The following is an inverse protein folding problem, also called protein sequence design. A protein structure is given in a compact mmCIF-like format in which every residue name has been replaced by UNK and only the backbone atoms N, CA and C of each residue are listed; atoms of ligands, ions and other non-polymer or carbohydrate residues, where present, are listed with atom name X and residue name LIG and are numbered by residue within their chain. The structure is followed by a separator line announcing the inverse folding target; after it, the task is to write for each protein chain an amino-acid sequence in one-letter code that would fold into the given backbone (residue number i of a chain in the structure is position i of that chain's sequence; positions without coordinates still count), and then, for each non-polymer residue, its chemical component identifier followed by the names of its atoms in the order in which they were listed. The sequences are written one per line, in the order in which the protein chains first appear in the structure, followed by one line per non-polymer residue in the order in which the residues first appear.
data_IF_798356838540
#
_entry.id   IF_798356838540
#
_cell.length_a   1.000
_cell.length_b   1.000
_cell.length_c   1.000
_cell.angle_alpha   90.00
_cell.angle_beta   90.00
_cell.angle_gamma   90.00
#
_symmetry.space_group_name_H-M   'P 1'
#
loop_
_entity.id
_entity.type
_entity.pdbx_description
1 polymer ?
#
# COMPACT_ATOMS: atom_id res chain seq x y z
N UNK A 1 -6.71 8.05 9.18
CA UNK A 1 -8.62 8.07 9.69
C UNK A 1 -9.44 9.13 9.43
N UNK A 2 -10.47 8.08 9.89
CA UNK A 2 -12.01 8.59 9.38
C UNK A 2 -13.03 8.40 10.37
N UNK A 3 -13.44 9.59 10.86
CA UNK A 3 -14.56 9.91 11.67
C UNK A 3 -14.05 9.22 12.59
N UNK A 4 -13.18 8.84 13.62
CA UNK A 4 -12.42 8.52 14.72
C UNK A 4 -12.21 7.34 14.31
N UNK A 5 -12.05 6.53 13.32
CA UNK A 5 -12.47 4.92 12.69
C UNK A 5 -11.09 4.95 12.11
N UNK A 6 -10.25 3.80 12.25
CA UNK A 6 -9.28 3.37 11.59
C UNK A 6 -9.65 2.67 10.13
N UNK A 7 -9.41 2.85 9.04
CA UNK A 7 -9.54 2.19 7.69
C UNK A 7 -8.25 1.66 7.14
N UNK A 8 -8.80 0.37 7.22
CA UNK A 8 -7.42 -0.49 6.45
C UNK A 8 -8.41 -0.52 4.52
N UNK A 9 -7.59 -0.76 3.80
CA UNK A 9 -7.70 -1.50 2.48
C UNK A 9 -7.37 -2.32 2.10
N UNK A 10 -7.51 -3.06 1.18
CA UNK A 10 -6.70 -4.64 0.87
C UNK A 10 -7.16 -4.11 -0.78
N UNK A 11 -6.10 -4.26 -1.63
CA UNK A 11 -5.99 -4.53 -2.68
C UNK A 11 -5.11 -5.64 -2.96
N UNK A 12 -6.30 -6.64 -3.90
CA UNK A 12 -5.76 -7.79 -4.88
C UNK A 12 -5.53 -7.14 -6.14
N UNK A 13 -3.69 -7.69 -6.50
CA UNK A 13 -3.38 -7.25 -7.80
C UNK A 13 -3.18 -8.51 -8.64
N UNK A 14 -3.50 -8.16 -10.15
CA UNK A 14 -3.08 -9.24 -11.02
C UNK A 14 -2.82 -9.27 -11.98
N UNK A 15 -1.72 -8.70 -12.68
CA UNK A 15 -1.06 -8.40 -13.89
C UNK A 15 -1.26 -7.02 -14.11
N UNK A 16 -1.04 -6.11 -12.87
CA UNK A 16 -1.10 -4.86 -12.53
C UNK A 16 0.10 -3.37 -13.08
N UNK A 17 0.71 -4.25 -13.71
CA UNK A 17 1.80 -3.18 -14.18
C UNK A 17 2.01 -2.04 -14.76
N UNK A 18 2.64 -1.17 -14.46
CA UNK A 18 2.35 0.22 -14.53
C UNK A 18 1.12 0.66 -13.91
N UNK A 19 0.18 0.37 -13.09
CA UNK A 19 -0.84 1.20 -12.91
C UNK A 19 -0.98 0.57 -10.99
N UNK A 20 -0.36 -0.39 -10.53
CA UNK A 20 -0.33 -0.49 -9.22
C UNK A 20 0.13 0.32 -8.65
N UNK A 21 1.30 1.15 -8.86
CA UNK A 21 2.45 1.76 -8.46
C UNK A 21 1.47 3.18 -7.89
N UNK A 22 1.00 3.32 -9.20
CA UNK A 22 -0.46 4.72 -8.99
C UNK A 22 -1.21 4.99 -7.88
N UNK A 23 -1.76 3.59 -7.90
CA UNK A 23 -3.12 3.16 -6.82
C UNK A 23 -2.38 2.79 -5.57
N UNK A 24 -1.45 2.83 -4.86
CA UNK A 24 -0.59 3.11 -3.54
C UNK A 24 -0.17 4.48 -3.33
N UNK A 25 0.43 5.29 -4.53
CA UNK A 25 0.63 6.44 -4.20
C UNK A 25 -0.48 7.37 -3.95
N UNK A 26 -1.52 7.24 -4.86
CA UNK A 26 -2.90 7.84 -4.61
C UNK A 26 -3.49 7.85 -3.79
N UNK A 27 -3.11 7.27 -2.89
CA UNK A 27 -4.22 6.66 -1.78
C UNK A 27 -4.54 7.80 -0.60
N UNK A 28 -5.81 8.31 -0.44
CA UNK A 28 -6.04 8.97 0.27
C UNK A 28 -5.77 9.06 1.82
N UNK A 29 -5.43 10.24 2.31
CA UNK A 29 -4.80 10.30 3.81
C UNK A 29 -5.45 9.65 4.95
N UNK A 30 -7.18 10.13 4.58
CA UNK A 30 -7.37 9.40 5.80
C UNK A 30 -7.39 7.55 5.92
N UNK A 31 -6.59 7.03 4.75
CA UNK A 31 -6.67 5.03 4.91
C UNK A 31 -5.05 5.31 5.63
N UNK A 32 -5.47 4.48 6.61
CA UNK A 32 -4.16 4.26 7.71
C UNK A 32 -3.61 2.80 7.00
N UNK A 33 -4.04 2.29 6.47
CA UNK A 33 -3.51 0.80 6.37
C UNK A 33 -3.90 0.95 5.08
N UNK A 34 -2.68 0.02 3.77
CA UNK A 34 -2.61 -0.50 2.75
C UNK A 34 -2.16 -2.16 2.76
N UNK A 35 -2.80 -3.01 2.30
CA UNK A 35 -2.65 -4.41 2.53
C UNK A 35 -2.70 -4.60 0.97
N UNK A 36 -1.56 -4.95 -0.15
CA UNK A 36 -1.80 -4.98 -1.04
C UNK A 36 -1.11 -6.27 -1.55
N UNK A 37 -1.87 -7.58 -2.38
CA UNK A 37 -1.93 -9.22 -2.43
C UNK A 37 -1.64 -9.44 -3.76
N UNK A 38 -0.49 -9.77 -4.07
CA UNK A 38 -0.20 -10.06 -5.75
C UNK A 38 -0.76 -11.45 -5.50
N UNK A 39 -1.83 -11.54 -6.86
CA UNK A 39 -2.41 -12.99 -7.11
C UNK A 39 -2.00 -13.53 -7.88
N UNK A 40 -0.55 -14.09 -7.87
CA UNK A 40 0.10 -14.80 -8.62
C UNK A 40 0.53 -14.47 -9.82
N UNK A 41 0.83 -13.14 -10.27
CA UNK A 41 1.32 -12.22 -11.46
C UNK A 41 1.97 -12.95 -12.58
N UNK A 42 2.17 -12.46 -13.26
CA UNK A 42 3.17 -13.27 -14.21
C UNK A 42 4.35 -11.78 -14.97
N UNK A 43 3.95 -10.68 -14.55
CA UNK A 43 4.58 -9.53 -14.99
C UNK A 43 5.48 -8.90 -13.96
N UNK A 44 5.41 -7.77 -14.11
CA UNK A 44 6.27 -6.94 -13.22
C UNK A 44 5.58 -6.12 -12.11
N UNK A 45 4.48 -6.38 -11.66
CA UNK A 45 3.33 -6.18 -10.78
C UNK A 45 4.07 -6.15 -9.34
N UNK A 46 4.89 -7.50 -8.66
CA UNK A 46 5.35 -7.59 -7.72
C UNK A 46 6.59 -6.46 -7.50
N UNK A 47 7.23 -6.46 -8.25
CA UNK A 47 8.69 -5.34 -8.19
C UNK A 47 8.10 -3.98 -8.19
N UNK A 48 6.86 -3.49 -8.90
CA UNK A 48 6.27 -2.40 -8.53
C UNK A 48 5.70 -2.01 -7.43
N UNK A 49 4.78 -2.86 -6.32
CA UNK A 49 4.71 -3.24 -5.31
C UNK A 49 5.47 -3.16 -4.59
N UNK A 50 6.57 -3.37 -4.54
CA UNK A 50 7.70 -3.36 -3.53
C UNK A 50 8.76 -2.36 -3.91
N UNK A 51 8.52 -1.61 -5.27
CA UNK A 51 9.30 0.04 -5.09
C UNK A 51 8.51 0.95 -4.34
N UNK A 52 7.15 0.80 -4.34
CA UNK A 52 6.23 2.00 -4.01
C UNK A 52 5.81 1.58 -2.88
N UNK A 53 6.17 0.34 -2.04
CA UNK A 53 5.54 0.21 -0.43
C UNK A 53 7.23 0.88 0.25
N UNK A 54 8.40 0.59 -0.48
CA UNK A 54 9.42 1.40 0.34
C UNK A 54 9.47 2.97 -0.21
N UNK A 55 9.00 3.79 -1.01
CA UNK A 55 9.19 4.89 -1.01
C UNK A 55 8.05 5.48 0.07
N UNK A 56 6.83 4.59 0.14
CA UNK A 56 6.04 4.88 1.16
C UNK A 56 5.90 5.03 2.69
N UNK A 57 7.48 3.97 2.81
CA UNK A 57 7.36 4.22 4.57
C UNK A 57 8.80 5.16 4.23
N UNK A 58 9.84 5.90 3.48
CA UNK A 58 10.44 7.02 3.75
C UNK A 58 9.96 8.15 3.68
N UNK A 59 8.62 8.38 3.97
CA UNK A 59 7.84 9.51 3.60
C UNK A 59 6.35 9.60 5.13
N UNK A 60 7.45 10.16 6.56
CA UNK A 60 6.38 10.01 7.37
C UNK A 60 6.03 10.97 7.46
N UNK A 61 4.51 10.83 7.23
CA UNK A 61 3.01 12.08 7.85
C UNK A 61 2.67 11.39 8.32
N UNK A 62 2.67 10.94 9.51
CA UNK A 62 1.85 10.53 10.49
C UNK A 62 1.78 9.97 11.98
N UNK A 63 1.45 10.70 12.71
CA UNK A 63 1.62 10.03 14.34
C UNK A 63 1.77 9.21 14.63
N UNK A 64 3.19 9.13 15.44
CA UNK A 64 3.54 7.51 15.83
C UNK A 64 3.09 7.14 17.08
N UNK A 65 1.91 6.21 16.72
CA UNK A 65 1.39 5.52 17.99
C UNK A 65 1.07 3.86 17.52
N UNK A 66 2.42 3.12 17.47
CA UNK A 66 1.94 1.99 17.66
C UNK A 66 2.03 1.09 16.39
N UNK A 67 2.35 0.35 15.63
CA UNK A 67 2.23 -1.19 14.85
C UNK A 67 2.33 -0.82 13.10
N UNK A 68 2.99 -0.38 12.31
CA UNK A 68 3.32 0.04 11.08
C UNK A 68 4.05 -1.29 10.33
N UNK A 69 3.91 -2.86 10.66
CA UNK A 69 4.41 -3.88 9.91
C UNK A 69 3.92 -3.74 8.56
N UNK A 70 4.46 -3.16 7.98
CA UNK A 70 3.91 -3.61 6.65
C UNK A 70 4.33 -5.00 6.01
N UNK A 71 3.79 -5.88 6.06
CA UNK A 71 4.04 -7.35 5.41
C UNK A 71 3.45 -7.65 4.43
N UNK A 72 4.53 -7.54 3.12
CA UNK A 72 4.31 -8.21 1.80
C UNK A 72 4.57 -9.79 1.90
N UNK A 73 3.91 -10.68 2.06
CA UNK A 73 3.91 -11.84 1.77
C UNK A 73 3.35 -12.47 0.44
#
# INVERSE_FOLDING_TARGET
MYREHSIGVVVPAYNEEGLIGDVIRDMPEYVDRIFVIDDCSTDGTWDEILASARETRESPNGDNSADGVMTAT
#
